data_IF_260288488258
#
_entry.id   IF_260288488258
#
_cell.length_a   1.000
_cell.length_b   1.000
_cell.length_c   1.000
_cell.angle_alpha   90.00
_cell.angle_beta   90.00
_cell.angle_gamma   90.00
#
_symmetry.space_group_name_H-M   'P 1'
#
loop_
_entity.id
_entity.type
_entity.pdbx_description
1 polymer ?
2 non-polymer ?
3 non-polymer ?
4 non-polymer ?
5 water ?
#
# COMPACT_ATOMS: atom_id res chain seq x y z
N UNK A 42 -30.51 6.34 12.61
CA UNK A 42 -29.98 6.18 11.23
C UNK A 42 -28.59 5.54 11.24
N UNK A 43 -28.19 4.91 10.15
CA UNK A 43 -26.85 4.29 10.06
C UNK A 43 -26.43 4.15 8.60
N UNK A 44 -25.23 4.62 8.27
CA UNK A 44 -24.64 4.48 6.92
C UNK A 44 -24.06 3.06 6.80
N UNK A 45 -24.36 2.36 5.71
CA UNK A 45 -23.92 0.97 5.47
C UNK A 45 -22.50 1.03 4.91
N UNK A 46 -22.28 1.85 3.87
CA UNK A 46 -21.00 2.03 3.26
C UNK A 46 -20.71 3.52 3.16
N UNK A 47 -19.49 3.92 3.52
CA UNK A 47 -18.97 5.25 3.27
C UNK A 47 -17.97 5.19 2.13
N UNK A 48 -18.28 5.88 1.04
CA UNK A 48 -17.45 5.97 -0.15
C UNK A 48 -16.72 7.30 -0.12
N UNK A 49 -15.40 7.28 -0.32
CA UNK A 49 -14.57 8.47 -0.37
C UNK A 49 -13.98 8.53 -1.77
N UNK A 50 -14.12 9.68 -2.41
CA UNK A 50 -13.56 9.90 -3.74
C UNK A 50 -12.77 11.21 -3.66
N UNK A 51 -11.54 11.19 -4.19
CA UNK A 51 -10.81 12.45 -4.31
C UNK A 51 -11.23 13.07 -5.62
N UNK A 52 -11.70 14.33 -5.53
CA UNK A 52 -12.27 15.00 -6.69
C UNK A 52 -11.32 16.04 -7.24
N UNK A 53 -10.32 16.45 -6.47
CA UNK A 53 -9.40 17.45 -6.95
C UNK A 53 -8.16 17.48 -6.11
N UNK A 54 -7.03 17.56 -6.83
CA UNK A 54 -5.76 17.86 -6.19
C UNK A 54 -5.16 19.06 -6.90
N UNK A 55 -4.78 20.05 -6.14
CA UNK A 55 -4.16 21.24 -6.68
C UNK A 55 -2.92 21.62 -5.90
N UNK A 56 -1.87 21.97 -6.61
CA UNK A 56 -0.66 22.40 -5.96
C UNK A 56 -0.56 23.92 -6.03
N UNK A 57 -0.68 24.55 -4.90
CA UNK A 57 -0.50 25.99 -4.87
C UNK A 57 0.11 26.15 -3.52
N UNK A 58 0.87 27.19 -3.34
CA UNK A 58 1.56 27.32 -2.10
C UNK A 58 2.48 26.15 -2.09
N UNK A 59 2.68 25.57 -3.26
CA UNK A 59 3.50 24.40 -3.33
C UNK A 59 2.69 23.23 -2.82
N UNK A 60 2.52 23.13 -1.52
CA UNK A 60 1.78 22.04 -0.94
C UNK A 60 0.44 21.76 -1.61
N UNK A 61 0.11 20.49 -1.71
CA UNK A 61 -1.16 20.11 -2.30
C UNK A 61 -2.36 20.47 -1.41
N UNK A 62 -3.44 20.84 -2.08
CA UNK A 62 -4.74 20.96 -1.45
C UNK A 62 -5.60 19.87 -2.06
N UNK A 63 -6.30 19.13 -1.22
CA UNK A 63 -6.94 17.91 -1.70
C UNK A 63 -8.41 17.95 -1.30
N UNK A 64 -9.28 17.77 -2.29
CA UNK A 64 -10.69 17.78 -1.99
C UNK A 64 -11.22 16.37 -2.09
N UNK A 65 -11.98 15.99 -1.05
CA UNK A 65 -12.58 14.67 -0.96
C UNK A 65 -14.10 14.80 -0.93
N UNK A 66 -14.79 13.91 -1.64
CA UNK A 66 -16.24 13.85 -1.57
C UNK A 66 -16.69 12.52 -0.93
N UNK A 67 -17.53 12.64 0.11
CA UNK A 67 -18.03 11.49 0.86
C UNK A 67 -19.47 11.19 0.52
N UNK A 68 -19.80 9.94 0.16
CA UNK A 68 -21.17 9.55 -0.07
C UNK A 68 -21.52 8.27 0.70
N UNK A 69 -22.83 8.00 0.85
CA UNK A 69 -23.28 6.75 1.43
C UNK A 69 -23.57 5.75 0.32
N UNK A 70 -24.14 4.58 0.68
CA UNK A 70 -24.40 3.50 -0.28
C UNK A 70 -25.43 3.93 -1.34
N UNK A 71 -26.27 4.93 -1.00
CA UNK A 71 -27.27 5.47 -1.92
C UNK A 71 -26.74 6.69 -2.68
N UNK A 72 -25.42 6.97 -2.56
CA UNK A 72 -24.79 8.01 -3.35
C UNK A 72 -25.28 9.40 -2.92
N UNK A 73 -25.68 9.52 -1.66
CA UNK A 73 -26.09 10.76 -1.03
C UNK A 73 -24.91 11.36 -0.25
N UNK A 74 -24.73 12.68 -0.25
CA UNK A 74 -23.58 13.29 0.42
C UNK A 74 -23.57 13.03 1.91
N UNK A 75 -22.36 12.92 2.46
CA UNK A 75 -22.23 12.75 3.90
C UNK A 75 -21.49 13.96 4.43
N UNK A 76 -22.21 14.69 5.26
CA UNK A 76 -21.76 15.96 5.80
C UNK A 76 -21.55 15.80 7.29
N UNK A 77 -20.54 16.47 7.85
CA UNK A 77 -20.27 16.37 9.28
C UNK A 77 -19.15 15.39 9.64
N UNK A 78 -18.50 14.70 8.69
CA UNK A 78 -17.42 13.78 9.08
C UNK A 78 -16.38 14.51 9.93
N UNK A 79 -16.15 13.97 11.13
CA UNK A 79 -15.30 14.61 12.11
C UNK A 79 -13.92 13.94 12.19
N UNK A 80 -13.70 12.78 11.55
CA UNK A 80 -12.44 12.09 11.75
C UNK A 80 -11.81 11.67 10.43
N UNK A 81 -11.83 12.58 9.47
CA UNK A 81 -11.34 12.34 8.13
C UNK A 81 -9.87 12.71 8.18
N UNK A 82 -9.01 11.98 7.46
CA UNK A 82 -7.62 12.41 7.42
C UNK A 82 -6.93 11.93 6.16
N UNK A 83 -5.90 12.67 5.77
CA UNK A 83 -4.94 12.14 4.81
C UNK A 83 -3.89 11.43 5.65
N UNK A 84 -4.04 10.10 5.76
CA UNK A 84 -3.17 9.34 6.65
C UNK A 84 -1.73 9.37 6.11
N UNK A 85 -1.59 9.32 4.78
CA UNK A 85 -0.30 9.41 4.14
C UNK A 85 -0.39 10.13 2.81
N UNK A 86 0.58 11.02 2.63
CA UNK A 86 0.93 11.55 1.35
C UNK A 86 2.27 10.93 0.91
N UNK A 87 2.32 10.40 -0.30
CA UNK A 87 3.48 9.68 -0.77
C UNK A 87 3.82 10.10 -2.20
N UNK A 88 5.05 9.75 -2.67
CA UNK A 88 5.31 9.70 -4.10
C UNK A 88 6.09 8.44 -4.43
N UNK A 89 5.93 8.02 -5.68
CA UNK A 89 6.41 6.74 -6.17
C UNK A 89 7.78 6.84 -6.86
N UNK A 90 8.81 6.34 -6.19
CA UNK A 90 10.13 6.23 -6.80
C UNK A 90 10.07 5.10 -7.81
N UNK A 91 10.38 5.32 -9.09
CA UNK A 91 10.13 4.28 -10.09
C UNK A 91 11.12 3.10 -10.02
N UNK A 92 10.77 1.98 -10.65
CA UNK A 92 11.66 0.84 -10.78
C UNK A 92 13.04 1.33 -11.17
N UNK A 93 14.11 0.90 -10.51
CA UNK A 93 15.45 1.19 -11.00
C UNK A 93 16.10 2.41 -10.33
N UNK A 94 15.30 3.35 -9.88
CA UNK A 94 15.86 4.63 -9.47
C UNK A 94 16.68 4.50 -8.17
N UNK A 95 16.32 3.61 -7.23
CA UNK A 95 17.15 3.47 -6.03
C UNK A 95 18.39 2.61 -6.35
N UNK A 96 18.50 2.08 -7.57
CA UNK A 96 19.54 1.12 -7.85
C UNK A 96 19.05 0.07 -8.85
N UNK A 97 19.99 -0.65 -9.49
CA UNK A 97 19.61 -1.52 -10.61
C UNK A 97 18.93 -2.83 -10.12
N UNK A 98 17.87 -3.21 -10.87
CA UNK A 98 16.87 -4.24 -10.56
C UNK A 98 15.87 -3.95 -9.42
N UNK A 99 15.94 -2.76 -8.85
CA UNK A 99 15.16 -2.51 -7.65
C UNK A 99 13.70 -2.21 -8.01
N UNK A 100 12.85 -2.50 -7.03
CA UNK A 100 11.43 -2.28 -7.09
C UNK A 100 11.16 -0.78 -7.07
N UNK A 101 10.03 -0.38 -7.63
CA UNK A 101 9.42 0.91 -7.28
C UNK A 101 9.05 0.88 -5.79
N UNK A 102 9.09 2.03 -5.14
CA UNK A 102 8.76 2.10 -3.74
C UNK A 102 8.30 3.51 -3.40
N UNK A 103 7.59 3.62 -2.27
CA UNK A 103 6.85 4.81 -1.91
C UNK A 103 7.64 5.64 -0.93
N UNK A 104 7.74 6.94 -1.22
CA UNK A 104 8.51 7.85 -0.39
C UNK A 104 7.56 8.82 0.30
N UNK A 105 7.80 9.10 1.59
CA UNK A 105 6.85 9.77 2.46
C UNK A 105 6.93 11.29 2.31
N UNK A 106 5.77 11.96 2.27
CA UNK A 106 5.73 13.41 2.16
C UNK A 106 4.89 14.04 3.27
N UNK A 107 4.34 13.21 4.16
CA UNK A 107 3.64 13.73 5.32
C UNK A 107 2.22 13.17 5.40
N UNK A 108 1.37 13.95 6.04
CA UNK A 108 0.03 13.54 6.41
C UNK A 108 -0.73 14.77 6.89
N UNK A 109 -2.07 14.69 6.94
CA UNK A 109 -2.84 15.86 7.38
C UNK A 109 -4.19 15.45 7.95
N UNK A 110 -4.51 16.13 9.05
CA UNK A 110 -5.81 16.06 9.70
C UNK A 110 -6.51 17.40 9.60
N UNK A 111 -5.93 18.33 8.84
CA UNK A 111 -6.44 19.69 8.82
C UNK A 111 -7.35 19.87 7.62
N UNK A 112 -8.67 19.99 7.84
CA UNK A 112 -9.55 20.17 6.71
C UNK A 112 -10.78 21.00 7.07
N UNK A 113 -11.44 21.50 6.02
CA UNK A 113 -12.67 22.26 6.07
C UNK A 113 -13.79 21.41 5.47
N UNK A 114 -14.89 21.30 6.20
CA UNK A 114 -16.13 20.70 5.72
C UNK A 114 -16.82 21.75 4.85
N UNK A 115 -17.01 21.47 3.56
CA UNK A 115 -17.60 22.47 2.67
C UNK A 115 -19.13 22.41 2.66
N UNK A 116 -19.70 21.48 3.43
CA UNK A 116 -21.10 21.42 3.83
C UNK A 116 -22.00 20.90 2.72
N UNK A 117 -21.41 20.30 1.69
CA UNK A 117 -22.18 19.72 0.60
C UNK A 117 -21.81 18.27 0.36
N UNK A 118 -20.94 17.71 1.22
CA UNK A 118 -20.42 16.37 0.98
C UNK A 118 -18.92 16.34 0.65
N UNK A 119 -18.33 17.53 0.45
CA UNK A 119 -16.94 17.67 0.05
C UNK A 119 -16.17 18.27 1.20
N UNK A 120 -14.87 17.93 1.25
CA UNK A 120 -13.97 18.33 2.31
C UNK A 120 -12.66 18.71 1.66
N UNK A 121 -12.04 19.80 2.11
CA UNK A 121 -10.80 20.21 1.50
C UNK A 121 -9.68 20.23 2.54
N UNK A 122 -8.62 19.47 2.27
CA UNK A 122 -7.47 19.40 3.16
C UNK A 122 -6.38 20.38 2.76
N UNK A 123 -5.72 20.93 3.76
CA UNK A 123 -4.41 21.55 3.58
C UNK A 123 -3.38 20.83 4.46
N UNK A 124 -2.09 21.01 4.11
CA UNK A 124 -0.98 20.50 4.92
C UNK A 124 -0.29 21.65 5.67
N UNK A 125 -0.20 21.54 6.99
CA UNK A 125 0.59 22.45 7.80
C UNK A 125 2.09 22.16 7.67
N UNK A 126 2.49 20.94 7.25
CA UNK A 126 3.90 20.58 7.22
C UNK A 126 4.13 19.52 6.14
N UNK A 127 3.94 19.91 4.89
CA UNK A 127 4.13 19.00 3.78
C UNK A 127 5.61 18.81 3.50
N UNK A 128 6.00 17.58 3.11
CA UNK A 128 7.34 17.30 2.62
C UNK A 128 8.42 17.93 3.50
N UNK A 129 8.49 17.52 4.77
CA UNK A 129 9.43 18.12 5.69
C UNK A 129 10.86 17.68 5.35
N UNK A 130 11.05 16.53 4.66
CA UNK A 130 12.38 16.14 4.22
C UNK A 130 12.78 16.83 2.91
N UNK A 131 11.85 17.52 2.26
CA UNK A 131 12.17 18.34 1.11
C UNK A 131 12.54 17.50 -0.12
N UNK A 132 11.77 16.42 -0.36
CA UNK A 132 12.07 15.49 -1.44
C UNK A 132 11.00 15.52 -2.50
N UNK A 133 10.01 16.40 -2.34
CA UNK A 133 8.91 16.38 -3.29
C UNK A 133 9.45 16.53 -4.69
N UNK A 134 8.89 15.74 -5.61
CA UNK A 134 9.35 15.73 -6.98
C UNK A 134 8.15 15.60 -7.92
N UNK A 135 7.85 16.72 -8.62
CA UNK A 135 6.64 16.83 -9.38
C UNK A 135 6.71 15.98 -10.65
N UNK A 136 7.87 15.37 -10.92
CA UNK A 136 7.98 14.35 -11.95
C UNK A 136 7.38 13.00 -11.52
N UNK A 137 7.21 12.76 -10.21
CA UNK A 137 6.76 11.43 -9.78
C UNK A 137 5.24 11.35 -9.61
N UNK A 138 4.66 10.18 -9.85
CA UNK A 138 3.33 9.82 -9.33
C UNK A 138 3.20 10.17 -7.85
N UNK A 139 2.07 10.79 -7.50
CA UNK A 139 1.77 11.15 -6.12
C UNK A 139 0.54 10.35 -5.67
N UNK A 140 0.57 9.92 -4.42
CA UNK A 140 -0.51 9.14 -3.83
C UNK A 140 -1.02 9.83 -2.57
N UNK A 141 -2.34 9.76 -2.34
CA UNK A 141 -2.93 10.14 -1.07
C UNK A 141 -3.78 8.97 -0.56
N UNK A 142 -3.56 8.66 0.70
CA UNK A 142 -4.26 7.63 1.44
C UNK A 142 -5.19 8.35 2.40
N UNK A 143 -6.50 8.23 2.11
CA UNK A 143 -7.50 8.96 2.88
C UNK A 143 -8.29 7.94 3.69
N UNK A 144 -8.50 8.26 4.96
CA UNK A 144 -9.27 7.39 5.84
C UNK A 144 -10.24 8.24 6.65
N UNK A 145 -11.37 7.60 6.98
CA UNK A 145 -12.35 8.13 7.91
C UNK A 145 -12.66 7.06 8.95
N UNK A 146 -12.47 7.43 10.21
CA UNK A 146 -12.64 6.54 11.36
C UNK A 146 -14.13 6.27 11.59
N UNK A 147 -14.44 5.09 12.06
CA UNK A 147 -15.81 4.79 12.39
C UNK A 147 -16.20 5.72 13.48
N UNK A 148 -17.47 6.10 13.47
CA UNK A 148 -17.94 7.01 14.48
C UNK A 148 -19.39 7.36 14.29
N UNK A 149 -19.72 8.56 14.70
CA UNK A 149 -21.09 9.00 14.57
C UNK A 149 -21.16 10.44 14.15
N UNK A 150 -22.18 10.78 13.39
CA UNK A 150 -22.35 12.18 13.01
C UNK A 150 -23.03 13.00 14.13
N UNK A 151 -22.98 14.33 14.03
CA UNK A 151 -23.63 15.21 14.99
C UNK A 151 -25.00 14.70 15.41
N UNK A 152 -25.79 14.15 14.47
CA UNK A 152 -27.18 13.75 14.75
C UNK A 152 -27.29 12.32 15.22
N UNK A 153 -26.14 11.69 15.51
CA UNK A 153 -26.13 10.35 16.03
C UNK A 153 -26.11 9.28 14.94
N UNK A 154 -26.14 9.67 13.65
CA UNK A 154 -25.99 8.66 12.61
C UNK A 154 -24.64 7.92 12.77
N UNK A 155 -24.68 6.62 12.60
CA UNK A 155 -23.45 5.87 12.72
C UNK A 155 -22.79 5.80 11.37
N UNK A 156 -21.49 5.97 11.38
CA UNK A 156 -20.74 5.93 10.15
C UNK A 156 -19.58 4.90 10.23
N UNK A 157 -19.46 4.03 9.21
CA UNK A 157 -18.40 3.05 9.28
C UNK A 157 -17.06 3.63 8.85
N UNK A 158 -16.03 2.84 9.11
CA UNK A 158 -14.70 3.12 8.63
C UNK A 158 -14.71 3.13 7.10
N UNK A 159 -13.89 4.04 6.58
CA UNK A 159 -13.60 4.05 5.16
C UNK A 159 -12.14 4.39 4.92
N UNK A 160 -11.62 3.84 3.82
CA UNK A 160 -10.23 4.00 3.45
C UNK A 160 -10.12 3.95 1.93
N UNK A 161 -9.20 4.74 1.39
CA UNK A 161 -8.91 4.61 -0.02
C UNK A 161 -7.51 5.18 -0.29
N UNK A 162 -6.99 4.81 -1.45
CA UNK A 162 -5.85 5.53 -2.00
C UNK A 162 -6.25 6.01 -3.39
N UNK A 163 -5.63 7.11 -3.82
CA UNK A 163 -5.65 7.41 -5.25
C UNK A 163 -4.32 8.04 -5.65
N UNK A 164 -3.93 7.74 -6.89
CA UNK A 164 -2.69 8.19 -7.49
C UNK A 164 -2.93 9.22 -8.61
N UNK A 165 -1.99 10.15 -8.70
CA UNK A 165 -2.02 11.32 -9.56
C UNK A 165 -0.62 11.56 -10.12
N UNK A 166 -0.49 12.41 -11.14
CA UNK A 166 0.82 12.91 -11.51
C UNK A 166 1.13 14.07 -10.59
N UNK A 167 2.26 14.72 -10.87
CA UNK A 167 2.78 15.70 -9.94
C UNK A 167 2.04 17.03 -9.99
N UNK A 168 1.02 17.11 -10.84
CA UNK A 168 0.18 18.30 -10.83
C UNK A 168 -1.30 18.00 -10.57
N UNK A 169 -1.65 16.76 -10.20
CA UNK A 169 -3.03 16.48 -9.82
C UNK A 169 -3.85 15.87 -10.94
N UNK A 170 -3.20 15.58 -12.08
CA UNK A 170 -3.86 14.89 -13.18
C UNK A 170 -3.64 13.37 -13.09
N UNK A 171 -4.05 12.64 -14.12
CA UNK A 171 -3.92 11.20 -14.10
C UNK A 171 -2.43 10.80 -13.98
N UNK A 172 -2.16 9.68 -13.27
CA UNK A 172 -0.78 9.23 -13.05
C UNK A 172 -0.25 8.61 -14.33
N UNK A 173 1.05 8.79 -14.56
CA UNK A 173 1.73 8.30 -15.76
C UNK A 173 2.25 6.89 -15.52
N UNK A 174 2.45 6.50 -14.26
CA UNK A 174 2.91 5.15 -13.94
C UNK A 174 2.42 4.88 -12.51
N UNK A 175 2.29 3.59 -12.19
CA UNK A 175 1.76 3.13 -10.92
C UNK A 175 2.53 1.90 -10.41
N UNK A 176 2.26 1.56 -9.13
CA UNK A 176 2.65 0.28 -8.57
C UNK A 176 1.41 -0.42 -8.03
N UNK A 177 0.55 -0.89 -8.92
CA UNK A 177 -0.70 -1.54 -8.57
C UNK A 177 -0.55 -3.02 -8.83
N UNK A 178 -0.27 -3.77 -7.75
CA UNK A 178 0.07 -5.17 -7.85
C UNK A 178 -1.09 -6.02 -7.33
N UNK A 179 -1.59 -5.61 -6.17
CA UNK A 179 -2.63 -6.30 -5.42
C UNK A 179 -3.71 -5.29 -5.04
N UNK A 180 -4.94 -5.77 -4.85
CA UNK A 180 -5.96 -4.92 -4.25
C UNK A 180 -6.59 -5.66 -3.07
N UNK A 181 -7.41 -4.95 -2.30
CA UNK A 181 -7.95 -5.53 -1.07
C UNK A 181 -8.83 -6.76 -1.31
N UNK A 182 -9.53 -6.84 -2.45
CA UNK A 182 -10.52 -7.88 -2.68
C UNK A 182 -9.95 -9.26 -2.32
N UNK A 183 -8.69 -9.54 -2.65
CA UNK A 183 -8.16 -10.88 -2.37
C UNK A 183 -8.09 -11.16 -0.88
N UNK A 184 -7.68 -10.19 -0.07
CA UNK A 184 -7.59 -10.39 1.37
C UNK A 184 -8.97 -10.71 1.98
N UNK A 185 -10.06 -10.17 1.41
CA UNK A 185 -11.42 -10.45 1.88
C UNK A 185 -11.85 -11.91 1.69
N UNK A 186 -11.09 -12.72 0.98
CA UNK A 186 -11.40 -14.13 0.93
C UNK A 186 -11.17 -14.81 2.28
N UNK A 187 -10.30 -14.22 3.13
CA UNK A 187 -9.82 -14.88 4.32
C UNK A 187 -9.71 -13.96 5.54
N UNK A 188 -10.12 -12.71 5.38
CA UNK A 188 -10.05 -11.77 6.48
C UNK A 188 -11.36 -10.96 6.48
N UNK A 189 -11.96 -10.80 7.66
CA UNK A 189 -13.32 -10.26 7.73
C UNK A 189 -13.25 -8.80 7.30
N UNK A 190 -14.12 -8.42 6.40
CA UNK A 190 -14.14 -7.07 5.87
C UNK A 190 -14.63 -6.06 6.88
N UNK A 191 -13.99 -4.90 6.86
CA UNK A 191 -14.39 -3.83 7.77
C UNK A 191 -13.80 -3.96 9.16
N UNK A 192 -13.00 -5.00 9.37
CA UNK A 192 -12.31 -5.19 10.63
C UNK A 192 -10.82 -5.08 10.38
N UNK A 193 -10.07 -4.64 11.37
CA UNK A 193 -8.63 -4.50 11.24
C UNK A 193 -7.99 -5.85 10.90
N UNK A 194 -6.99 -5.82 10.04
CA UNK A 194 -6.14 -6.99 9.82
C UNK A 194 -4.87 -6.72 10.62
N UNK A 195 -4.78 -7.39 11.78
CA UNK A 195 -3.69 -7.33 12.70
C UNK A 195 -3.71 -6.02 13.47
N UNK A 196 -3.71 -4.87 12.79
CA UNK A 196 -3.78 -3.58 13.48
C UNK A 196 -4.01 -2.47 12.46
N UNK A 197 -4.22 -1.25 12.98
CA UNK A 197 -4.14 0.02 12.26
C UNK A 197 -5.25 0.26 11.23
N UNK A 198 -5.60 -0.73 10.42
CA UNK A 198 -6.43 -0.43 9.26
C UNK A 198 -7.13 -1.67 8.77
N UNK A 199 -8.01 -1.48 7.77
CA UNK A 199 -8.87 -2.53 7.28
C UNK A 199 -8.64 -2.86 5.81
N UNK A 200 -7.89 -2.02 5.06
CA UNK A 200 -7.66 -2.30 3.64
C UNK A 200 -6.18 -2.29 3.28
N UNK A 201 -5.80 -3.19 2.38
CA UNK A 201 -4.40 -3.49 2.15
C UNK A 201 -3.61 -2.29 1.63
N UNK A 202 -4.26 -1.39 0.87
CA UNK A 202 -3.56 -0.23 0.33
C UNK A 202 -3.12 0.73 1.44
N UNK A 203 -3.88 0.78 2.53
CA UNK A 203 -3.47 1.58 3.68
C UNK A 203 -2.21 0.99 4.32
N UNK A 204 -2.21 -0.34 4.48
CA UNK A 204 -1.04 -1.05 4.99
C UNK A 204 0.18 -0.72 4.15
N UNK A 205 0.02 -0.80 2.82
CA UNK A 205 1.12 -0.65 1.87
C UNK A 205 1.67 0.78 1.95
N UNK A 206 0.78 1.74 2.24
CA UNK A 206 1.14 3.15 2.26
C UNK A 206 1.93 3.52 3.49
N UNK A 207 1.84 2.74 4.56
CA UNK A 207 2.64 3.03 5.75
C UNK A 207 3.86 2.13 5.80
N UNK A 208 3.70 0.84 5.45
CA UNK A 208 4.76 -0.17 5.53
C UNK A 208 5.66 -0.11 4.30
N UNK A 209 6.28 1.04 4.07
CA UNK A 209 7.07 1.25 2.87
C UNK A 209 8.48 0.72 3.13
N UNK A 210 9.23 0.56 2.04
CA UNK A 210 10.60 0.11 2.13
C UNK A 210 11.41 1.14 2.94
N UNK A 211 11.15 2.44 2.72
CA UNK A 211 11.81 3.52 3.45
C UNK A 211 11.54 3.42 4.95
N UNK A 212 10.26 3.23 5.30
CA UNK A 212 9.83 3.05 6.68
C UNK A 212 10.61 1.90 7.32
N UNK A 213 10.69 0.78 6.61
CA UNK A 213 11.26 -0.44 7.18
C UNK A 213 12.76 -0.30 7.38
N UNK A 214 13.43 0.20 6.34
CA UNK A 214 14.86 0.43 6.36
C UNK A 214 15.20 1.51 7.41
N UNK A 215 14.39 2.54 7.56
CA UNK A 215 14.66 3.57 8.57
C UNK A 215 14.61 3.03 10.00
N UNK A 216 13.76 2.04 10.28
CA UNK A 216 13.67 1.42 11.61
C UNK A 216 14.66 0.27 11.81
N UNK A 217 15.48 -0.06 10.82
CA UNK A 217 16.42 -1.17 10.94
C UNK A 217 15.75 -2.54 10.81
N UNK A 218 14.56 -2.58 10.20
CA UNK A 218 13.82 -3.84 10.10
C UNK A 218 13.28 -4.00 8.69
N UNK A 219 14.12 -4.35 7.73
CA UNK A 219 13.65 -4.54 6.35
C UNK A 219 12.43 -5.47 6.22
N UNK A 220 12.32 -6.43 7.14
CA UNK A 220 11.26 -7.41 7.15
C UNK A 220 9.88 -6.81 7.38
N UNK A 221 9.79 -5.54 7.82
CA UNK A 221 8.50 -4.90 7.97
C UNK A 221 8.06 -4.10 6.74
N UNK A 222 8.83 -4.10 5.63
CA UNK A 222 8.30 -3.60 4.38
C UNK A 222 7.17 -4.53 3.94
N UNK A 223 6.09 -3.96 3.38
CA UNK A 223 4.89 -4.77 3.24
C UNK A 223 5.14 -5.92 2.29
N UNK A 224 5.93 -5.67 1.24
CA UNK A 224 6.22 -6.69 0.23
C UNK A 224 7.04 -7.85 0.83
N UNK A 225 7.67 -7.64 1.99
CA UNK A 225 8.32 -8.74 2.70
C UNK A 225 7.36 -9.36 3.70
N UNK A 226 6.81 -8.50 4.57
CA UNK A 226 5.90 -8.86 5.65
C UNK A 226 4.77 -9.78 5.19
N UNK A 227 4.09 -9.46 4.07
CA UNK A 227 2.87 -10.15 3.70
C UNK A 227 3.15 -11.63 3.43
N UNK A 228 4.31 -11.93 2.84
CA UNK A 228 4.68 -13.32 2.54
C UNK A 228 5.14 -14.00 3.83
N UNK A 229 5.81 -13.25 4.68
CA UNK A 229 6.34 -13.77 5.93
C UNK A 229 5.24 -14.27 6.85
N UNK A 230 4.15 -13.48 6.94
CA UNK A 230 3.10 -13.76 7.91
C UNK A 230 2.25 -14.92 7.43
N UNK A 231 2.38 -15.35 6.17
CA UNK A 231 1.64 -16.49 5.68
C UNK A 231 2.51 -17.72 5.40
N UNK A 232 3.80 -17.62 5.68
CA UNK A 232 4.75 -18.68 5.35
C UNK A 232 5.53 -19.05 6.62
N UNK A 233 5.56 -20.39 6.80
CA UNK A 233 6.07 -20.99 8.04
C UNK A 233 7.59 -21.22 8.05
N UNK A 234 8.37 -20.78 7.03
CA UNK A 234 9.81 -20.98 7.05
C UNK A 234 10.46 -20.08 8.10
N UNK A 235 9.74 -19.03 8.52
CA UNK A 235 10.28 -18.11 9.50
C UNK A 235 9.15 -17.52 10.36
N UNK A 236 9.44 -17.36 11.68
CA UNK A 236 8.53 -16.78 12.63
C UNK A 236 8.55 -15.27 12.54
N UNK A 237 7.49 -14.62 13.07
CA UNK A 237 7.32 -13.18 12.97
C UNK A 237 6.68 -12.61 14.23
N UNK A 238 6.97 -11.32 14.40
CA UNK A 238 6.28 -10.50 15.36
C UNK A 238 6.83 -10.70 16.77
N UNK A 239 6.19 -10.01 17.71
CA UNK A 239 6.69 -9.90 19.06
C UNK A 239 6.57 -11.25 19.79
N UNK A 240 5.67 -12.14 19.35
CA UNK A 240 5.49 -13.44 19.95
C UNK A 240 6.12 -14.57 19.14
N UNK A 241 6.98 -14.23 18.16
CA UNK A 241 7.72 -15.24 17.44
C UNK A 241 6.78 -16.31 16.97
N UNK A 242 5.78 -15.85 16.23
CA UNK A 242 4.75 -16.76 15.78
C UNK A 242 5.24 -17.48 14.53
N UNK A 243 5.07 -18.80 14.51
CA UNK A 243 5.27 -19.63 13.33
C UNK A 243 3.91 -19.79 12.65
N UNK A 244 3.71 -19.28 11.42
CA UNK A 244 2.38 -19.23 10.83
C UNK A 244 1.89 -20.54 10.23
N UNK A 245 1.78 -21.57 11.07
CA UNK A 245 1.39 -22.88 10.58
C UNK A 245 -0.01 -22.83 9.99
N UNK A 246 -0.92 -22.15 10.69
CA UNK A 246 -2.30 -22.01 10.25
C UNK A 246 -2.37 -21.32 8.91
N UNK A 247 -1.71 -20.15 8.75
CA UNK A 247 -1.72 -19.51 7.44
C UNK A 247 -1.11 -20.44 6.39
N UNK A 248 -0.02 -21.12 6.75
CA UNK A 248 0.74 -21.88 5.78
C UNK A 248 -0.17 -22.96 5.20
N UNK A 249 -0.94 -23.63 6.05
CA UNK A 249 -1.76 -24.74 5.60
C UNK A 249 -2.95 -24.29 4.76
N UNK A 250 -3.36 -23.03 4.85
CA UNK A 250 -4.47 -22.55 4.02
C UNK A 250 -3.94 -21.90 2.74
N UNK A 251 -2.94 -21.00 2.86
CA UNK A 251 -2.42 -20.27 1.72
C UNK A 251 -1.53 -21.18 0.88
N UNK A 252 -0.67 -21.98 1.52
CA UNK A 252 0.15 -23.01 0.87
C UNK A 252 1.04 -22.42 -0.22
N UNK A 253 1.51 -21.18 0.03
CA UNK A 253 2.43 -20.48 -0.88
C UNK A 253 1.86 -20.33 -2.28
N UNK A 254 0.53 -20.32 -2.37
CA UNK A 254 -0.16 -20.21 -3.65
C UNK A 254 -0.25 -18.75 -4.07
N UNK A 255 0.68 -18.31 -4.90
CA UNK A 255 0.76 -16.91 -5.24
C UNK A 255 -0.55 -16.37 -5.79
N UNK A 256 -1.32 -17.21 -6.48
CA UNK A 256 -2.53 -16.76 -7.14
C UNK A 256 -3.70 -16.49 -6.19
N UNK A 257 -3.62 -16.81 -4.89
CA UNK A 257 -4.68 -16.38 -3.98
C UNK A 257 -4.59 -14.89 -3.71
N UNK A 258 -3.46 -14.26 -4.01
CA UNK A 258 -3.37 -12.81 -3.86
C UNK A 258 -3.02 -12.09 -5.16
N UNK A 259 -2.17 -12.72 -5.98
CA UNK A 259 -1.65 -12.10 -7.20
C UNK A 259 -2.58 -12.52 -8.34
N UNK A 260 -3.44 -11.61 -8.79
CA UNK A 260 -4.36 -11.91 -9.87
C UNK A 260 -4.38 -10.80 -10.90
N UNK A 261 -4.63 -11.22 -12.11
CA UNK A 261 -4.76 -10.29 -13.18
C UNK A 261 -5.98 -9.46 -13.09
N UNK A 262 -5.84 -8.22 -13.45
CA UNK A 262 -6.85 -7.23 -13.47
C UNK A 262 -6.43 -6.05 -14.31
N UNK A 263 -7.45 -5.49 -15.09
CA UNK A 263 -7.30 -4.26 -15.84
C UNK A 263 -6.97 -3.11 -14.89
N UNK A 264 -7.49 -3.16 -13.66
CA UNK A 264 -7.25 -2.09 -12.70
C UNK A 264 -5.86 -2.19 -12.05
N UNK A 265 -5.12 -3.28 -12.30
CA UNK A 265 -3.84 -3.48 -11.60
C UNK A 265 -2.73 -3.76 -12.62
N UNK A 266 -2.15 -2.70 -13.19
CA UNK A 266 -1.29 -2.86 -14.35
C UNK A 266 0.06 -3.47 -13.95
N UNK A 267 0.42 -3.49 -12.65
CA UNK A 267 1.67 -4.13 -12.25
C UNK A 267 1.41 -5.47 -11.58
N UNK A 268 0.29 -6.10 -11.90
CA UNK A 268 -0.06 -7.36 -11.25
C UNK A 268 0.97 -8.44 -11.51
N UNK A 269 1.69 -8.39 -12.64
CA UNK A 269 2.63 -9.46 -12.95
C UNK A 269 3.98 -9.23 -12.27
N UNK A 270 4.11 -8.20 -11.39
CA UNK A 270 5.35 -7.98 -10.68
C UNK A 270 5.78 -9.17 -9.81
N UNK A 271 4.83 -10.02 -9.41
CA UNK A 271 5.15 -11.14 -8.55
C UNK A 271 6.14 -12.08 -9.20
N UNK A 272 6.10 -12.19 -10.54
CA UNK A 272 7.05 -13.02 -11.26
C UNK A 272 8.07 -12.20 -12.07
N UNK A 273 7.80 -10.90 -12.28
CA UNK A 273 8.63 -10.08 -13.15
C UNK A 273 9.75 -9.41 -12.36
N UNK A 274 9.49 -9.07 -11.07
CA UNK A 274 10.40 -8.27 -10.28
C UNK A 274 11.00 -9.07 -9.12
N UNK A 275 11.97 -9.97 -9.37
CA UNK A 275 12.71 -10.67 -8.30
C UNK A 275 13.71 -9.75 -7.63
N UNK A 276 13.61 -9.65 -6.30
CA UNK A 276 14.61 -8.97 -5.50
C UNK A 276 14.90 -9.76 -4.24
N UNK A 277 16.05 -9.50 -3.65
CA UNK A 277 16.45 -10.22 -2.46
C UNK A 277 15.55 -9.78 -1.29
N UNK A 278 15.16 -8.52 -1.26
CA UNK A 278 14.29 -8.01 -0.21
C UNK A 278 12.95 -8.76 -0.14
N UNK A 279 12.38 -9.17 -1.30
CA UNK A 279 11.08 -9.80 -1.26
C UNK A 279 11.26 -11.29 -1.33
N UNK A 280 12.09 -11.78 -2.24
CA UNK A 280 12.14 -13.23 -2.41
C UNK A 280 12.60 -13.93 -1.12
N UNK A 281 13.39 -13.24 -0.30
CA UNK A 281 13.91 -13.79 0.95
C UNK A 281 12.84 -13.96 2.04
N UNK A 282 11.62 -13.45 1.82
CA UNK A 282 10.61 -13.52 2.86
C UNK A 282 10.24 -14.98 3.13
N UNK A 283 10.16 -15.78 2.07
CA UNK A 283 9.98 -17.20 2.25
C UNK A 283 11.27 -18.01 2.08
N UNK A 284 12.22 -17.54 1.26
CA UNK A 284 13.48 -18.23 1.01
C UNK A 284 14.51 -17.74 2.03
N UNK A 285 14.33 -18.18 3.28
CA UNK A 285 14.91 -17.50 4.43
C UNK A 285 16.33 -18.02 4.70
N UNK A 286 16.75 -19.09 4.01
CA UNK A 286 18.05 -19.70 4.27
C UNK A 286 19.14 -19.19 3.33
N UNK A 287 18.83 -18.38 2.33
CA UNK A 287 19.83 -17.84 1.44
C UNK A 287 20.52 -16.65 2.11
N UNK A 288 21.85 -16.57 1.97
CA UNK A 288 22.56 -15.34 2.31
C UNK A 288 23.20 -14.83 1.02
N UNK A 289 22.57 -13.84 0.37
CA UNK A 289 23.08 -13.34 -0.90
C UNK A 289 24.43 -12.65 -0.69
N UNK A 290 24.62 -11.94 0.42
CA UNK A 290 25.85 -11.19 0.64
C UNK A 290 27.03 -12.14 0.77
N UNK A 291 26.86 -13.31 1.39
CA UNK A 291 27.98 -14.15 1.70
C UNK A 291 28.04 -15.31 0.74
N UNK A 292 27.07 -15.44 -0.16
CA UNK A 292 27.09 -16.58 -1.04
C UNK A 292 26.78 -17.91 -0.34
N UNK A 293 25.84 -17.91 0.63
CA UNK A 293 25.43 -19.16 1.24
C UNK A 293 24.07 -19.56 0.71
N UNK A 294 23.97 -20.77 0.22
CA UNK A 294 22.74 -21.24 -0.35
C UNK A 294 22.52 -20.84 -1.81
N UNK A 295 23.37 -19.94 -2.33
CA UNK A 295 23.21 -19.31 -3.63
C UNK A 295 24.55 -18.63 -3.91
N UNK A 296 24.83 -18.39 -5.19
CA UNK A 296 25.92 -17.49 -5.54
C UNK A 296 25.66 -16.12 -4.94
N UNK A 297 26.76 -15.47 -4.58
CA UNK A 297 26.76 -14.12 -4.05
C UNK A 297 26.06 -13.15 -5.03
N UNK A 298 25.19 -12.30 -4.49
CA UNK A 298 24.59 -11.22 -5.25
C UNK A 298 24.63 -10.03 -4.33
N UNK A 299 25.37 -8.99 -4.70
CA UNK A 299 25.53 -7.84 -3.83
C UNK A 299 24.41 -6.82 -4.04
N UNK A 300 23.61 -6.97 -5.10
CA UNK A 300 22.44 -6.13 -5.32
C UNK A 300 21.48 -6.91 -6.19
N UNK A 301 20.40 -6.27 -6.61
CA UNK A 301 19.37 -6.88 -7.44
C UNK A 301 19.59 -6.70 -8.95
N UNK A 302 20.79 -6.31 -9.38
CA UNK A 302 21.00 -5.91 -10.77
C UNK A 302 20.79 -7.07 -11.73
N UNK A 303 21.08 -8.30 -11.31
CA UNK A 303 21.06 -9.40 -12.30
C UNK A 303 20.00 -10.47 -12.08
N UNK A 304 19.20 -10.39 -11.01
CA UNK A 304 18.25 -11.45 -10.68
C UNK A 304 17.39 -11.84 -11.89
N UNK A 305 16.84 -10.82 -12.56
CA UNK A 305 15.88 -11.08 -13.63
C UNK A 305 16.55 -11.74 -14.84
N UNK A 306 17.87 -11.58 -15.02
CA UNK A 306 18.57 -12.26 -16.12
C UNK A 306 18.44 -13.78 -16.03
N UNK A 307 18.49 -14.33 -14.80
CA UNK A 307 18.32 -15.77 -14.64
C UNK A 307 16.88 -16.10 -14.28
N UNK A 308 16.29 -15.31 -13.35
CA UNK A 308 14.98 -15.63 -12.83
C UNK A 308 13.94 -14.96 -13.71
N UNK A 309 13.82 -15.45 -14.94
CA UNK A 309 12.84 -14.88 -15.86
C UNK A 309 11.42 -15.18 -15.37
N UNK A 310 10.50 -14.32 -15.75
CA UNK A 310 9.13 -14.34 -15.25
C UNK A 310 8.48 -15.71 -15.49
N UNK A 311 8.66 -16.25 -16.71
CA UNK A 311 8.05 -17.52 -17.06
C UNK A 311 8.46 -18.62 -16.08
N UNK A 312 9.77 -18.69 -15.78
CA UNK A 312 10.27 -19.70 -14.89
C UNK A 312 9.70 -19.47 -13.46
N UNK A 313 9.84 -18.27 -12.92
CA UNK A 313 9.31 -17.98 -11.59
C UNK A 313 7.82 -18.34 -11.48
N UNK A 314 7.02 -17.94 -12.46
CA UNK A 314 5.58 -18.19 -12.48
C UNK A 314 5.28 -19.69 -12.52
N UNK A 315 6.00 -20.42 -13.38
CA UNK A 315 5.72 -21.81 -13.58
C UNK A 315 6.14 -22.60 -12.36
N UNK A 316 7.33 -22.33 -11.81
CA UNK A 316 7.80 -23.23 -10.78
C UNK A 316 7.00 -23.06 -9.48
N UNK A 317 6.44 -21.88 -9.23
CA UNK A 317 5.67 -21.63 -8.01
C UNK A 317 4.21 -22.06 -8.16
N UNK A 318 3.78 -22.45 -9.37
CA UNK A 318 2.39 -22.82 -9.61
C UNK A 318 2.20 -24.33 -9.73
N UNK A 319 1.40 -24.88 -8.78
CA UNK A 319 0.97 -26.27 -8.70
C UNK A 319 1.25 -27.05 -9.99
X LIG B 1 -3.85 -13.27 5.58
X LIG B 1 -2.75 -14.09 8.72
X LIG B 1 -2.82 -10.06 6.01
X LIG B 1 -4.68 -12.61 2.34
X LIG B 1 -5.27 -16.41 5.29
X LIG B 1 -2.92 -12.28 7.04
X LIG B 1 -2.50 -12.77 8.21
X LIG B 1 -1.85 -11.83 9.05
X LIG B 1 -1.84 -10.63 8.31
X LIG B 1 -2.52 -11.01 7.07
X LIG B 1 -1.20 -9.35 8.73
X LIG B 1 -1.28 -12.12 10.41
X LIG B 1 -2.38 -12.08 11.49
X LIG B 1 -1.99 -13.15 12.58
X LIG B 1 -2.24 -12.72 13.73
X LIG B 1 -1.35 -14.34 12.37
X LIG B 1 -3.79 -11.63 4.38
X LIG B 1 -3.43 -10.39 4.76
X LIG B 1 -3.58 -9.34 3.73
X LIG B 1 -4.10 -10.13 2.61
X LIG B 1 -4.19 -11.50 3.10
X LIG B 1 -3.21 -7.92 3.88
X LIG B 1 -4.41 -9.64 1.23
X LIG B 1 -3.17 -9.15 0.55
X LIG B 1 -4.73 -14.32 4.11
X LIG B 1 -4.98 -13.89 2.88
X LIG B 1 -5.64 -14.85 2.00
X LIG B 1 -5.82 -15.99 2.86
X LIG B 1 -5.26 -15.55 4.14
X LIG B 1 -6.03 -14.60 0.57
X LIG B 1 -6.64 -17.24 2.60
X LIG B 1 -6.41 -17.88 1.27
X LIG B 1 -4.02 -14.93 6.80
X LIG B 1 -4.65 -16.10 6.52
X LIG B 1 -4.65 -17.09 7.56
X LIG B 1 -3.91 -16.39 8.62
X LIG B 1 -3.55 -15.09 8.03
X LIG B 1 -5.30 -18.44 7.55
X LIG B 1 -3.48 -16.90 9.94
X LIG B 1 -4.46 -16.46 10.99
X LIG B 1 -3.93 -17.05 12.33
X LIG B 1 -4.64 -16.71 13.29
X LIG B 1 -2.89 -17.77 12.47
X LIG C 1 3.37 -11.63 -3.26
X LIG C 1 4.48 -8.41 -3.50
X LIG C 1 5.95 -12.59 -5.25
X LIG C 1 2.44 -14.83 -2.87
X LIG C 1 0.76 -10.62 -1.41
X LIG C 1 4.90 -10.69 -4.20
X LIG C 1 5.25 -9.40 -4.19
X LIG C 1 6.43 -9.03 -4.94
X LIG C 1 6.88 -10.28 -5.45
X LIG C 1 5.89 -11.21 -4.95
X LIG C 1 8.07 -10.58 -6.29
X LIG C 1 7.03 -7.65 -5.03
X LIG C 1 6.88 -7.03 -6.41
X LIG C 1 7.71 -5.73 -6.54
X LIG C 1 8.72 -5.56 -5.78
X LIG C 1 7.27 -4.94 -7.44
X LIG C 1 4.04 -13.41 -3.95
X LIG C 1 5.10 -13.62 -4.70
X LIG C 1 5.27 -15.03 -5.12
X LIG C 1 4.20 -15.70 -4.40
X LIG C 1 3.56 -14.61 -3.68
X LIG C 1 6.33 -15.57 -6.02
X LIG C 1 3.94 -17.16 -4.41
X LIG C 1 5.14 -18.01 -4.17
X LIG C 1 1.87 -12.57 -2.31
X LIG C 1 1.66 -13.85 -2.21
X LIG C 1 0.46 -14.26 -1.45
X LIG C 1 -0.02 -12.99 -0.96
X LIG C 1 0.91 -12.03 -1.56
X LIG C 1 0.07 -15.72 -1.21
X LIG C 1 -1.26 -12.70 -0.14
X LIG C 1 -1.29 -13.61 1.10
X LIG C 1 2.76 -9.87 -2.56
X LIG C 1 1.60 -9.63 -1.95
X LIG C 1 1.41 -8.23 -1.52
X LIG C 1 2.53 -7.56 -2.12
X LIG C 1 3.26 -8.67 -2.77
X LIG C 1 0.30 -7.63 -0.70
X LIG C 1 2.84 -6.10 -2.02
X LIG C 1 2.25 -5.27 -3.14
X LIG C 1 2.68 -3.80 -2.99
X LIG C 1 2.09 -2.98 -3.71
X LIG C 1 3.65 -3.42 -2.29
X LIG D 1 1.54 -2.45 10.61
X LIG D 1 4.01 -3.78 12.55
X LIG D 1 0.57 -5.58 9.65
X LIG D 1 -0.99 -1.10 8.77
X LIG D 1 2.67 0.68 11.27
X LIG D 1 2.18 -4.31 11.01
X LIG D 1 3.18 -4.68 11.78
X LIG D 1 3.35 -6.11 11.89
X LIG D 1 2.34 -6.63 11.04
X LIG D 1 1.67 -5.44 10.55
X LIG D 1 2.06 -8.07 10.77
X LIG D 1 4.38 -6.89 12.65
X LIG D 1 5.54 -7.08 11.61
X LIG D 1 6.75 -7.87 12.17
X LIG D 1 7.05 -7.65 13.34
X LIG D 1 7.39 -8.68 11.43
X LIG D 1 0.10 -3.22 9.44
X LIG D 1 -0.18 -4.47 9.13
X LIG D 1 -1.32 -4.68 8.23
X LIG D 1 -1.74 -3.33 8.00
X LIG D 1 -0.89 -2.53 8.84
X LIG D 1 -1.89 -5.94 7.63
X LIG D 1 -2.91 -2.90 7.15
X LIG D 1 -4.17 -3.59 7.62
X LIG D 1 0.93 -0.57 10.15
X LIG D 1 -0.09 -0.18 9.39
X LIG D 1 -0.22 1.26 9.15
X LIG D 1 0.89 1.78 9.89
X LIG D 1 1.53 0.58 10.41
X LIG D 1 -1.27 1.91 8.31
X LIG D 1 1.50 3.17 10.00
X LIG D 1 0.52 4.29 9.84
X LIG D 1 3.04 -1.68 11.67
X LIG D 1 3.33 -0.41 11.92
X LIG D 1 4.42 -0.15 12.84
X LIG D 1 4.84 -1.49 13.20
X LIG D 1 3.91 -2.35 12.46
X LIG D 1 5.04 1.15 13.29
X LIG D 1 5.97 -1.91 14.11
X LIG D 1 7.14 -2.21 13.20
X LIG D 1 8.38 -2.42 14.11
X LIG D 1 9.26 -1.54 14.24
X LIG D 1 8.40 -3.48 14.72
X LIG E 1 10.19 -19.29 -4.36
X LIG E 1 10.78 -22.61 -4.95
X LIG E 1 12.58 -18.52 -6.65
X LIG E 1 9.53 -15.98 -3.85
X LIG E 1 7.88 -20.08 -2.03
X LIG E 1 11.43 -20.35 -5.59
X LIG E 1 11.63 -21.67 -5.65
X LIG E 1 12.65 -22.16 -6.59
X LIG E 1 13.17 -20.93 -7.10
X LIG E 1 12.39 -19.90 -6.40
X LIG E 1 14.28 -20.77 -8.11
X LIG E 1 13.05 -23.58 -6.95
X LIG E 1 14.01 -23.98 -5.84
X LIG E 1 14.37 -25.48 -5.80
X LIG E 1 14.47 -26.00 -4.67
X LIG E 1 14.59 -26.12 -6.88
X LIG E 1 10.95 -17.54 -5.09
X LIG E 1 11.84 -17.42 -6.06
X LIG E 1 12.15 -16.07 -6.44
X LIG E 1 11.23 -15.30 -5.61
X LIG E 1 10.53 -16.32 -4.83
X LIG E 1 13.14 -15.61 -7.46
X LIG E 1 11.02 -13.81 -5.55
X LIG E 1 10.48 -13.27 -6.86
X LIG E 1 8.90 -18.22 -3.17
X LIG E 1 8.82 -16.91 -3.01
X LIG E 1 7.91 -16.42 -1.97
X LIG E 1 7.44 -17.65 -1.44
X LIG E 1 8.13 -18.68 -2.21
X LIG E 1 7.56 -15.01 -1.66
X LIG E 1 6.53 -17.79 -0.25
X LIG E 1 5.19 -17.15 -0.48
X LIG E 1 9.46 -21.06 -3.64
X LIG E 1 8.47 -21.19 -2.78
X LIG E 1 8.11 -22.59 -2.48
X LIG E 1 8.97 -23.33 -3.35
X LIG E 1 9.73 -22.27 -4.01
X LIG E 1 7.08 -23.14 -1.53
X LIG E 1 9.08 -24.83 -3.48
X LIG E 1 8.15 -25.29 -4.58
X LIG E 1 8.35 -26.80 -4.87
X LIG E 1 9.16 -27.45 -4.16
X LIG E 1 7.69 -27.34 -5.82
X LIG F 1 18.77 -17.07 -7.92
X LIG F 1 17.83 -20.13 -6.69
X LIG F 1 16.57 -15.57 -5.95
X LIG F 1 20.17 -14.12 -8.75
X LIG F 1 20.20 -18.59 -10.64
X LIG F 1 17.41 -17.71 -6.53
X LIG F 1 17.16 -18.96 -6.15
X LIG F 1 16.13 -19.13 -5.15
X LIG F 1 15.73 -17.76 -4.93
X LIG F 1 16.61 -17.00 -5.82
X LIG F 1 14.69 -17.23 -4.01
X LIG F 1 15.68 -20.45 -4.52
X LIG F 1 16.53 -20.57 -3.26
X LIG F 1 16.07 -21.79 -2.46
X LIG F 1 15.51 -21.62 -1.33
X LIG F 1 16.26 -22.87 -2.98
X LIG F 1 18.47 -15.19 -7.38
X LIG F 1 17.48 -14.74 -6.65
X LIG F 1 17.47 -13.28 -6.42
X LIG F 1 18.57 -12.84 -7.24
X LIG F 1 19.08 -14.10 -7.82
X LIG F 1 16.50 -12.43 -5.60
X LIG F 1 19.11 -11.42 -7.43
X LIG F 1 19.51 -10.95 -6.02
X LIG F 1 20.03 -16.47 -9.42
X LIG F 1 20.47 -15.24 -9.63
X LIG F 1 21.33 -15.08 -10.81
X LIG F 1 21.30 -16.42 -11.40
X LIG F 1 20.45 -17.18 -10.48
X LIG F 1 21.96 -13.77 -11.25
X LIG F 1 21.93 -16.87 -12.70
X LIG F 1 23.42 -16.57 -12.77
X LIG F 1 19.02 -18.98 -8.52
X LIG F 1 19.59 -19.39 -9.65
X LIG F 1 19.57 -20.83 -9.83
X LIG F 1 18.87 -21.31 -8.63
X LIG F 1 18.60 -20.08 -7.92
X LIG F 1 20.11 -21.64 -10.94
X LIG F 1 18.64 -22.76 -8.27
X LIG F 1 17.39 -23.19 -8.96
X LIG F 1 17.05 -24.65 -8.56
X LIG F 1 17.38 -25.01 -7.42
X LIG F 1 16.34 -25.33 -9.35
X LIG G 1 7.25 -16.39 7.94
X LIG H 1 26.70 -9.45 -8.11
X LIG H 1 27.10 -9.36 -6.79
X LIG H 1 26.09 -8.17 -8.49
X LIG H 1 24.77 -8.21 -8.10
X LIG I 1 23.65 -19.16 -9.56
X LIG I 1 24.78 -18.31 -9.31
X LIG I 1 22.82 -19.29 -8.29
X LIG I 1 23.61 -19.88 -7.25
X LIG J 1 12.79 -3.99 -12.64
X LIG J 1 13.10 -3.17 -13.76
X LIG J 1 13.80 -3.76 -11.54
X LIG J 1 14.09 -2.37 -11.40
#
# INVERSE_FOLDING_TARGET
MKFKLNLITLALLANTGLAVAADGGSDGNNGNDGSDGGEPAGSIQTLNLDITKVSYENGAPMVTVFATNEADMPVIGLANLEIKKALQLIPEGATGPGNSANWQGLGSSKSYVDNKNGSYTFKFDAFDSNKVFNAQLTQRFNVVSAAGKLADGTTVPVAEMVEDFDGQGNAPQYTKNIVSHEVCASCHVEGEKIYHQATEVETCISCHTQEFADGRGKPHVAFSHLIHNVHNANKAWGKDNKIPTVAQNIVQDNCQVCHVESDMLTEAKNWSRIPTMEVCSSCHVDIDFAAGKGHSQQLDNSNCIACHNSDWTAELHTAKTTA
HEC FE CHA CHB CHC CHD NA C1A C2A C3A C4A CMA CAA CBA CGA O1A O2A NB C1B C2B C3B C4B CMB CAB CBB NC C1C C2C C3C C4C CMC CAC CBC ND C1D C2D C3D C4D CMD CAD CBD CGD O1D O2D
HEC FE CHA CHB CHC CHD NA C1A C2A C3A C4A CMA CAA CBA CGA O1A O2A NB C1B C2B C3B C4B CMB CAB CBB NC C1C C2C C3C C4C CMC CAC CBC ND C1D C2D C3D C4D CMD CAD CBD CGD O1D O2D
HEC FE CHA CHB CHC CHD NA C1A C2A C3A C4A CMA CAA CBA CGA O1A O2A NB C1B C2B C3B C4B CMB CAB CBB NC C1C C2C C3C C4C CMC CAC CBC ND C1D C2D C3D C4D CMD CAD CBD CGD O1D O2D
HEC FE CHA CHB CHC CHD NA C1A C2A C3A C4A CMA CAA CBA CGA O1A O2A NB C1B C2B C3B C4B CMB CAB CBB NC C1C C2C C3C C4C CMC CAC CBC ND C1D C2D C3D C4D CMD CAD CBD CGD O1D O2D
HEC FE CHA CHB CHC CHD NA C1A C2A C3A C4A CMA CAA CBA CGA O1A O2A NB C1B C2B C3B C4B CMB CAB CBB NC C1C C2C C3C C4C CMC CAC CBC ND C1D C2D C3D C4D CMD CAD CBD CGD O1D O2D
MG MG
EDO C1 O1 C2 O2
EDO C1 O1 C2 O2
EDO C1 O1 C2 O2
#
